data_IF_406836620551
#
_entry.id   IF_406836620551
#
_cell.length_a   1.000
_cell.length_b   1.000
_cell.length_c   1.000
_cell.angle_alpha   90.00
_cell.angle_beta   90.00
_cell.angle_gamma   90.00
#
_symmetry.space_group_name_H-M   'P 1'
#
loop_
_entity.id
_entity.type
_entity.pdbx_description
1 polymer ?
#
# COMPACT_ATOMS: atom_id res chain seq x y z
N UNK A 1 -2.66 -10.05 -22.75
CA UNK A 1 -1.84 -11.12 -22.23
C UNK A 1 -2.13 -12.26 -21.16
N UNK A 2 -1.43 -12.99 -20.95
CA UNK A 2 -2.12 -14.62 -20.46
C UNK A 2 -3.78 -14.60 -19.83
N UNK A 3 -4.01 -13.53 -19.21
CA UNK A 3 -5.17 -13.45 -18.64
C UNK A 3 -6.37 -13.59 -19.78
N UNK A 4 -6.00 -12.35 -21.23
CA UNK A 4 -6.83 -12.27 -22.02
C UNK A 4 -6.96 -13.81 -22.84
N UNK A 5 -5.96 -14.62 -22.83
CA UNK A 5 -6.17 -16.22 -23.15
C UNK A 5 -7.38 -17.08 -22.43
N UNK A 6 -7.12 -16.80 -21.20
CA UNK A 6 -7.81 -17.11 -20.38
C UNK A 6 -9.44 -17.11 -19.87
N UNK A 7 -9.56 -15.57 -19.98
CA UNK A 7 -10.69 -15.25 -21.09
C UNK A 7 -11.48 -15.87 -21.50
N UNK A 8 -10.58 -16.03 -22.89
CA UNK A 8 -11.16 -16.72 -23.97
C UNK A 8 -11.84 -17.90 -24.11
N UNK A 9 -11.54 -18.81 -23.38
CA UNK A 9 -11.38 -20.38 -23.05
C UNK A 9 -13.09 -20.91 -22.14
N UNK A 10 -13.63 -19.58 -21.37
CA UNK A 10 -14.71 -20.03 -20.57
C UNK A 10 -15.48 -20.05 -21.22
N UNK A 11 -16.42 -21.34 -22.25
CA UNK A 11 -17.29 -21.79 -22.44
C UNK A 11 -18.02 -23.10 -22.69
N UNK A 12 -18.79 -23.50 -21.09
CA UNK A 12 -19.38 -24.97 -21.33
C UNK A 12 -20.55 -24.52 -20.41
N UNK A 13 -21.71 -25.05 -20.45
CA UNK A 13 -23.19 -24.66 -20.37
C UNK A 13 -23.46 -25.99 -19.57
N UNK A 14 -22.69 -26.86 -18.45
CA UNK A 14 -23.11 -28.09 -17.78
C UNK A 14 -22.46 -28.02 -16.43
N UNK A 15 -23.47 -27.87 -15.45
CA UNK A 15 -23.44 -28.84 -14.02
C UNK A 15 -24.23 -28.46 -13.04
N UNK A 16 -25.31 -29.47 -12.88
CA UNK A 16 -26.72 -29.20 -11.64
C UNK A 16 -25.92 -29.73 -10.80
N UNK A 17 -26.47 -29.04 -10.05
CA UNK A 17 -26.76 -28.86 -8.32
C UNK A 17 -26.10 -29.89 -7.54
N UNK A 18 -24.99 -29.16 -6.34
CA UNK A 18 -25.78 -29.48 -4.81
C UNK A 18 -25.03 -28.04 -3.89
N UNK A 19 -25.64 -27.45 -3.34
CA UNK A 19 -25.27 -27.07 -1.40
C UNK A 19 -23.52 -26.24 -2.06
N UNK A 20 -23.47 -25.38 -3.04
CA UNK A 20 -22.05 -24.64 -2.70
C UNK A 20 -22.41 -22.70 -2.14
N UNK A 21 -21.80 -22.77 -0.93
CA UNK A 21 -21.67 -21.48 -0.12
C UNK A 21 -20.77 -20.54 -1.52
N UNK A 22 -21.28 -19.36 -1.99
CA UNK A 22 -20.38 -18.69 -2.58
C UNK A 22 -19.03 -18.71 -3.19
N UNK A 23 -18.51 -19.39 -1.82
CA UNK A 23 -16.90 -19.71 -2.19
C UNK A 23 -16.48 -20.81 -2.38
N UNK A 24 -17.23 -21.41 -2.32
CA UNK A 24 -17.22 -23.21 -2.54
C UNK A 24 -17.23 -23.43 -4.45
N UNK A 25 -17.85 -22.88 -5.19
CA UNK A 25 -18.36 -23.22 -6.11
C UNK A 25 -16.96 -22.29 -6.66
N UNK A 26 -16.70 -21.19 -6.31
CA UNK A 26 -15.14 -20.47 -7.18
C UNK A 26 -13.70 -21.43 -7.12
N UNK A 27 -14.01 -22.04 -5.99
CA UNK A 27 -13.23 -23.08 -5.41
C UNK A 27 -12.58 -24.32 -6.27
N UNK A 28 -13.61 -25.19 -6.43
CA UNK A 28 -13.49 -25.99 -7.21
C UNK A 28 -13.60 -25.48 -9.20
N UNK A 29 -13.87 -24.48 -9.53
CA UNK A 29 -13.97 -23.67 -10.66
C UNK A 29 -12.45 -23.40 -10.84
N UNK A 30 -11.86 -22.98 -10.10
CA UNK A 30 -10.03 -22.97 -10.00
C UNK A 30 -9.52 -24.33 -10.02
N UNK A 31 -9.52 -24.93 -9.41
CA UNK A 31 -8.73 -26.03 -9.54
C UNK A 31 -9.19 -27.20 -10.97
N UNK A 32 -10.33 -27.21 -11.51
CA UNK A 32 -10.68 -27.62 -12.93
C UNK A 32 -10.12 -26.68 -13.52
N UNK A 33 -10.14 -25.31 -13.85
CA UNK A 33 -9.15 -23.99 -14.85
C UNK A 33 -7.59 -24.51 -14.47
N UNK A 34 -7.23 -24.66 -13.30
CA UNK A 34 -5.75 -25.21 -13.10
C UNK A 34 -5.39 -26.40 -13.45
N UNK A 35 -6.07 -27.59 -13.99
CA UNK A 35 -6.03 -28.82 -14.52
C UNK A 35 -5.67 -28.50 -15.77
N UNK A 36 -6.64 -27.27 -16.28
CA UNK A 36 -6.72 -27.47 -17.82
C UNK A 36 -5.72 -26.71 -18.18
N UNK A 37 -5.19 -25.66 -17.37
CA UNK A 37 -3.84 -24.97 -17.90
C UNK A 37 -2.85 -25.39 -17.38
N UNK A 38 -2.37 -26.41 -16.60
CA UNK A 38 -1.43 -26.85 -16.05
C UNK A 38 -1.04 -25.54 -14.83
N UNK A 39 -1.53 -24.79 -13.78
CA UNK A 39 -1.30 -23.75 -12.93
C UNK A 39 -2.21 -24.60 -11.44
N UNK A 40 -1.39 -24.65 -10.85
CA UNK A 40 -2.17 -24.39 -9.13
C UNK A 40 -3.64 -23.66 -8.92
N UNK A 41 -4.84 -24.25 -8.53
CA UNK A 41 -5.56 -23.71 -7.70
C UNK A 41 -5.23 -22.29 -7.61
N UNK A 42 -4.30 -22.16 -6.62
CA UNK A 42 -3.84 -21.06 -5.61
C UNK A 42 -3.06 -19.67 -6.87
N UNK A 43 -2.48 -20.39 -7.88
CA UNK A 43 -2.26 -19.72 -8.90
C UNK A 43 -3.54 -19.12 -9.61
N UNK A 44 -4.47 -20.00 -10.03
CA UNK A 44 -5.46 -19.64 -10.87
C UNK A 44 -5.96 -18.31 -10.20
N UNK A 45 -6.61 -18.59 -8.35
CA UNK A 45 -6.87 -17.55 -7.43
C UNK A 45 -6.29 -16.70 -7.61
N UNK A 46 -5.12 -15.95 -7.52
CA UNK A 46 -4.47 -15.00 -7.71
C UNK A 46 -4.62 -14.26 -8.94
N UNK A 47 -4.68 -14.74 -10.41
CA UNK A 47 -5.34 -14.24 -11.35
C UNK A 47 -6.43 -13.68 -11.40
N UNK A 48 -7.17 -14.13 -10.84
CA UNK A 48 -8.96 -13.92 -10.71
C UNK A 48 -8.86 -12.93 -9.87
N UNK A 49 -8.43 -12.80 -8.67
CA UNK A 49 -7.65 -11.39 -7.51
C UNK A 49 -7.66 -10.52 -8.55
N UNK A 50 -6.49 -10.69 -9.10
CA UNK A 50 -6.70 -9.19 -10.05
C UNK A 50 -7.21 -8.86 -11.05
N UNK A 51 -8.66 -9.05 -11.31
CA UNK A 51 -9.45 -8.50 -11.86
C UNK A 51 -10.38 -7.29 -10.69
N UNK A 52 -10.10 -7.43 -9.74
CA UNK A 52 -10.45 -6.76 -8.80
C UNK A 52 -9.52 -5.55 -8.21
N UNK A 53 -8.32 -5.64 -9.11
CA UNK A 53 -7.65 -4.37 -9.45
C UNK A 53 -8.80 -3.42 -10.20
N UNK A 54 -8.55 -2.03 -10.11
CA UNK A 54 -8.73 -0.81 -10.83
C UNK A 54 -7.92 -1.25 -12.25
N UNK A 55 -8.26 -0.42 -13.48
CA UNK A 55 -7.72 -0.71 -14.51
C UNK A 55 -6.31 -0.05 -14.40
N UNK A 56 -6.04 1.13 -14.04
CA UNK A 56 -4.47 1.67 -14.32
C UNK A 56 -3.71 0.87 -13.09
N UNK A 57 -4.27 0.66 -11.94
CA UNK A 57 -3.15 -0.39 -11.50
C UNK A 57 -3.04 -1.98 -12.18
N UNK A 58 -3.88 -2.18 -12.86
CA UNK A 58 -3.97 -3.65 -13.94
C UNK A 58 -2.78 -3.49 -14.92
N UNK A 59 -3.11 -2.49 -15.60
CA UNK A 59 -2.04 -1.79 -16.34
C UNK A 59 -0.23 -1.56 -15.83
N UNK A 60 -0.29 -1.34 -14.85
CA UNK A 60 0.75 -1.18 -13.83
C UNK A 60 1.42 -2.51 -13.83
N UNK A 61 0.59 -3.32 -13.48
CA UNK A 61 0.78 -5.35 -13.43
C UNK A 61 1.78 -5.39 -14.54
N UNK A 62 0.60 -5.21 -16.00
CA UNK A 62 0.86 -5.41 -17.13
C UNK A 62 2.50 -5.24 -17.92
N UNK A 63 2.19 -4.02 -17.29
CA UNK A 63 3.86 -2.79 -17.94
C UNK A 63 4.99 -3.47 -16.59
N UNK A 64 4.80 -4.24 -16.39
CA UNK A 64 5.49 -5.11 -15.25
C UNK A 64 6.40 -3.59 -13.81
N UNK A 65 5.46 -2.50 -13.99
CA UNK A 65 5.64 -1.37 -12.82
C UNK A 65 5.10 -1.69 -11.16
N UNK A 66 4.32 -2.60 -11.42
CA UNK A 66 3.73 -2.86 -10.13
C UNK A 66 3.72 -4.88 -10.11
N UNK A 67 4.66 -5.13 -9.16
CA UNK A 67 5.26 -6.71 -9.06
C UNK A 67 4.17 -7.50 -8.68
N UNK A 68 3.36 -8.52 -9.36
CA UNK A 68 2.45 -9.80 -9.28
C UNK A 68 1.38 -9.84 -7.67
N UNK A 69 2.70 -10.31 -6.88
CA UNK A 69 2.80 -10.52 -5.78
C UNK A 69 1.78 -9.45 -5.04
N UNK A 70 2.59 -7.96 -4.86
CA UNK A 70 2.22 -6.53 -4.43
C UNK A 70 0.67 -6.90 -4.53
N UNK A 71 0.27 -6.89 -6.08
CA UNK A 71 -0.99 -6.07 -7.26
C UNK A 71 -2.03 -6.98 -6.58
N UNK A 72 -1.60 -8.74 -6.52
CA UNK A 72 -2.54 -9.71 -5.46
C UNK A 72 -2.93 -8.90 -4.01
N UNK A 73 -1.98 -8.14 -3.23
CA UNK A 73 -2.21 -8.22 -2.08
C UNK A 73 -3.39 -6.60 -1.99
N UNK A 74 -3.20 -5.74 -2.97
CA UNK A 74 -3.95 -4.82 -3.42
C UNK A 74 -5.06 -5.09 -4.06
N UNK A 75 -5.55 -6.01 -4.32
CA UNK A 75 -6.17 -6.17 -4.97
C UNK A 75 -7.51 -6.70 -3.75
N UNK A 76 -7.12 -6.88 -2.50
CA UNK A 76 -7.70 -6.82 -1.24
C UNK A 76 -8.64 -5.71 -0.79
N UNK A 77 -8.15 -4.25 -1.37
CA UNK A 77 -8.27 -3.00 -0.92
C UNK A 77 -9.41 -2.36 -1.53
N UNK A 78 -10.69 -1.79 -0.95
CA UNK A 78 -11.89 -1.33 -1.81
C UNK A 78 -11.24 -0.18 -2.83
N UNK A 79 -12.11 -0.29 -4.03
CA UNK A 79 -11.73 0.52 -5.29
C UNK A 79 -11.31 2.66 -4.76
N UNK A 80 -11.90 2.79 -3.92
CA UNK A 80 -11.42 4.16 -3.70
C UNK A 80 -9.82 5.05 -3.51
N UNK A 81 -9.80 3.40 -2.20
CA UNK A 81 -8.25 3.18 -1.18
C UNK A 81 -7.04 2.73 -2.87
N UNK A 82 -7.46 1.81 -3.16
CA UNK A 82 -6.82 1.69 -4.83
C UNK A 82 -6.74 2.53 -5.53
N UNK A 83 -7.68 4.02 -5.54
CA UNK A 83 -7.36 5.02 -6.65
C UNK A 83 -5.98 5.87 -5.90
N UNK A 84 -6.26 6.18 -4.79
CA UNK A 84 -5.52 7.16 -3.58
C UNK A 84 -3.85 6.09 -3.95
N UNK A 85 -3.78 5.05 -3.70
CA UNK A 85 -2.50 4.31 -3.77
C UNK A 85 -2.09 4.45 -5.09
N UNK A 86 -2.55 4.25 -6.63
CA UNK A 86 -2.38 4.23 -7.78
C UNK A 86 -1.83 6.06 -7.57
N UNK A 87 -2.62 6.94 -7.21
CA UNK A 87 -1.96 8.65 -7.64
C UNK A 87 -1.09 8.49 -6.71
N UNK A 88 -0.56 7.75 -5.55
CA UNK A 88 1.37 7.71 -4.21
C UNK A 88 1.83 7.14 -5.36
N UNK A 89 1.37 6.42 -5.75
CA UNK A 89 2.76 5.37 -6.91
C UNK A 89 2.77 6.16 -8.13
N UNK A 90 2.20 6.74 -9.11
CA UNK A 90 2.47 7.64 -9.90
C UNK A 90 3.27 9.07 -9.38
N UNK A 91 3.16 9.65 -8.34
CA UNK A 91 4.02 10.09 -7.78
C UNK A 91 5.42 9.57 -6.85
N UNK A 92 5.32 9.01 -5.91
CA UNK A 92 6.81 8.49 -5.45
C UNK A 92 7.19 7.28 -5.64
N UNK A 93 6.99 6.61 -6.57
CA UNK A 93 7.38 5.52 -7.13
C UNK A 93 6.75 4.35 -6.54
N UNK A 94 7.00 3.03 -7.07
CA UNK A 94 6.21 1.34 -6.89
C UNK A 94 6.49 1.22 -4.89
N UNK A 95 5.41 0.87 -4.68
CA UNK A 95 4.98 0.65 -3.19
C UNK A 95 5.06 -1.68 -3.23
N UNK A 96 6.03 -1.26 -2.19
CA UNK A 96 6.36 -2.92 -1.59
C UNK A 96 5.64 -3.19 -0.71
N UNK A 97 5.67 -4.71 -0.80
CA UNK A 97 4.92 -5.46 0.32
C UNK A 97 4.96 -5.18 1.75
N UNK A 98 5.32 -4.62 1.95
CA UNK A 98 5.75 -4.17 3.41
C UNK A 98 4.62 -3.25 3.63
N UNK A 99 4.55 -1.91 2.57
CA UNK A 99 3.89 -1.36 2.60
C UNK A 99 2.20 -1.37 2.39
N UNK A 100 1.85 -2.48 2.05
CA UNK A 100 0.79 -2.52 1.48
C UNK A 100 0.14 -3.80 3.01
N UNK A 101 0.52 -4.29 3.81
CA UNK A 101 0.69 -5.10 4.90
C UNK A 101 0.54 -4.28 5.44
N UNK A 102 1.00 -3.09 6.01
CA UNK A 102 0.74 -2.31 7.16
C UNK A 102 -0.40 -1.50 6.35
N UNK A 103 -0.42 -1.01 5.40
CA UNK A 103 -1.64 -0.80 4.84
C UNK A 103 -3.21 -1.25 5.18
N UNK A 104 -3.31 -2.23 4.92
CA UNK A 104 -4.35 -3.41 5.15
C UNK A 104 -4.46 -3.97 6.98
N UNK A 105 -3.23 -3.84 7.47
CA UNK A 105 -4.09 -3.64 9.06
C UNK A 105 -4.71 -2.70 9.38
N UNK A 106 -3.98 -1.93 8.94
CA UNK A 106 -4.96 -0.31 9.12
C UNK A 106 -6.19 -0.27 8.96
N UNK A 107 -6.26 -0.23 7.54
CA UNK A 107 -7.89 -0.94 6.63
C UNK A 107 -8.54 -1.68 8.18
N UNK A 108 -7.79 -2.95 8.57
CA UNK A 108 -8.95 -3.74 9.50
C UNK A 108 -9.46 -3.05 11.33
N UNK A 109 -8.45 -1.84 11.28
CA UNK A 109 -8.32 -1.04 12.53
C UNK A 109 -9.34 -0.05 12.38
N UNK A 110 -10.33 0.60 11.25
CA UNK A 110 -11.14 1.50 11.06
C UNK A 110 -10.88 2.10 9.91
N UNK A 111 -11.55 3.63 9.65
CA UNK A 111 -11.71 3.88 8.51
C UNK A 111 -10.26 4.79 8.31
N UNK A 112 -10.59 4.77 6.82
CA UNK A 112 -9.33 5.45 5.82
C UNK A 112 -9.29 6.56 5.39
N UNK A 113 -8.36 7.65 5.62
CA UNK A 113 -8.45 8.56 5.02
C UNK A 113 -7.11 8.56 3.72
N UNK A 114 -6.93 9.58 2.99
CA UNK A 114 -6.18 9.59 1.90
C UNK A 114 -4.46 9.98 2.60
N UNK A 115 -4.49 11.02 3.07
CA UNK A 115 -3.87 11.37 4.67
C UNK A 115 -3.34 10.54 5.66
N UNK A 116 -3.92 9.58 6.03
CA UNK A 116 -3.68 8.51 6.76
C UNK A 116 -2.91 7.12 5.89
N UNK A 117 -3.60 7.11 5.09
CA UNK A 117 -3.11 5.94 3.74
C UNK A 117 -1.27 6.31 3.38
N UNK A 118 -1.30 7.71 2.89
CA UNK A 118 0.14 8.48 2.32
C UNK A 118 0.95 8.23 3.97
N UNK A 119 0.70 8.62 4.84
CA UNK A 119 1.46 8.82 6.34
C UNK A 119 1.68 7.16 6.31
N UNK A 120 0.89 6.14 6.55
CA UNK A 120 1.77 4.49 6.89
C UNK A 120 2.47 4.18 5.48
N UNK A 121 2.20 4.49 4.22
CA UNK A 121 2.70 4.20 3.12
C UNK A 121 4.48 4.46 3.23
N UNK A 122 4.68 5.83 3.90
CA UNK A 122 5.69 6.69 4.04
C UNK A 122 6.46 5.88 5.38
N UNK A 123 6.36 6.01 6.53
CA UNK A 123 6.19 5.01 7.67
C UNK A 123 6.97 3.64 7.54
N UNK A 124 5.81 3.31 6.48
CA UNK A 124 6.26 1.91 6.28
C UNK A 124 7.64 1.37 5.34
N UNK A 125 8.22 2.29 4.60
CA UNK A 125 9.22 2.83 3.81
C UNK A 125 10.50 1.53 4.42
N UNK A 126 10.73 0.56 3.93
CA UNK A 126 11.67 -0.52 4.28
C UNK A 126 13.15 0.48 4.13
N UNK A 127 13.59 0.68 5.63
CA UNK A 127 15.66 1.23 5.81
C UNK A 127 15.01 2.72 6.15
N UNK A 128 12.77 3.05 6.40
CA UNK A 128 13.27 4.36 7.42
C UNK A 128 13.20 3.40 8.65
N UNK A 129 14.56 4.31 9.16
CA UNK A 129 14.97 3.92 11.09
C UNK A 129 13.39 4.76 11.21
N UNK A 130 12.84 3.58 12.19
CA UNK A 130 11.65 4.15 13.19
C UNK A 130 12.15 5.64 13.60
N UNK A 131 11.40 6.72 13.63
CA UNK A 131 11.41 8.37 14.28
C UNK A 131 11.78 7.82 15.62
N UNK A 132 13.26 8.20 15.56
CA UNK A 132 13.82 8.12 17.40
C UNK A 132 13.51 9.27 17.95
N UNK A 133 12.54 8.70 19.45
CA UNK A 133 12.12 9.77 19.94
C UNK A 133 12.83 11.25 20.62
N UNK A 134 13.14 11.82 20.00
CA UNK A 134 14.21 12.94 20.50
C UNK A 134 13.57 14.08 21.17
N UNK A 135 13.61 13.55 22.46
CA UNK A 135 13.17 14.49 24.15
C UNK A 135 14.54 15.88 24.36
N UNK A 136 13.81 17.28 24.16
CA UNK A 136 14.49 18.33 24.39
C UNK A 136 13.53 18.94 25.78
N UNK A 137 14.01 18.59 26.90
CA UNK A 137 13.36 19.45 27.55
C UNK A 137 14.00 20.98 27.77
N UNK A 138 12.46 21.46 28.35
CA UNK A 138 12.73 23.00 28.83
C UNK A 138 13.93 23.22 29.54
N UNK A 139 14.24 22.47 30.05
CA UNK A 139 15.66 23.09 31.37
C UNK A 139 16.82 22.85 30.55
N UNK A 140 17.16 22.41 29.26
CA UNK A 140 18.01 22.13 28.14
C UNK A 140 18.22 23.57 27.33
N UNK A 141 16.69 23.76 27.22
CA UNK A 141 16.94 24.36 26.35
C UNK A 141 16.68 26.05 26.58
N UNK A 142 16.35 26.41 28.42
CA UNK A 142 16.56 27.62 28.56
C UNK A 142 17.85 27.99 28.31
N UNK A 143 18.83 27.17 28.43
CA UNK A 143 20.44 28.16 28.38
C UNK A 143 20.67 28.62 27.00
N UNK A 144 19.64 28.52 25.89
CA UNK A 144 19.71 28.92 24.77
C UNK A 144 18.60 30.12 24.58
N UNK A 145 17.20 30.34 25.71
CA UNK A 145 16.43 31.08 24.72
C UNK A 145 16.47 31.68 26.23
N UNK A 146 15.63 32.99 26.05
CA UNK A 146 15.90 33.62 27.41
C UNK A 146 14.51 33.66 27.90
N UNK A 147 14.00 34.72 29.16
CA UNK A 147 12.28 33.71 30.02
C UNK A 147 11.18 34.10 29.26
N UNK A 148 11.94 35.16 28.20
CA UNK A 148 10.30 35.95 27.19
C UNK A 148 10.08 34.95 26.31
N UNK A 149 10.99 34.11 25.92
CA UNK A 149 10.14 32.65 25.05
C UNK A 149 9.60 31.43 25.54
N UNK A 150 8.29 31.59 24.65
CA UNK A 150 7.32 30.43 25.28
C UNK A 150 8.04 29.26 24.66
N UNK A 151 7.30 28.52 25.28
CA UNK A 151 7.50 26.60 24.43
C UNK A 151 7.27 26.61 22.85
N UNK A 152 6.02 27.59 22.42
CA UNK A 152 6.13 27.41 20.87
C UNK A 152 7.20 28.09 20.55
N UNK A 153 7.43 29.78 21.20
CA UNK A 153 8.24 30.41 20.32
C UNK A 153 9.95 29.91 19.85
N UNK A 154 9.98 28.73 21.31
CA UNK A 154 11.41 27.93 21.15
C UNK A 154 11.17 26.68 20.02
N UNK A 155 9.93 25.99 19.91
CA UNK A 155 9.67 25.23 18.77
C UNK A 155 10.32 25.56 17.46
N UNK A 156 9.24 26.83 17.50
CA UNK A 156 9.83 27.82 15.86
C UNK A 156 11.00 28.46 15.10
N UNK A 157 11.72 28.30 16.72
CA UNK A 157 13.37 29.12 16.16
C UNK A 157 14.07 27.64 15.78
N UNK A 158 13.67 26.90 16.94
CA UNK A 158 14.62 25.63 16.94
C UNK A 158 14.16 24.97 15.28
N UNK A 159 13.22 25.12 14.78
CA UNK A 159 12.72 24.78 13.71
C UNK A 159 13.34 25.41 12.75
N UNK A 160 13.38 26.60 12.40
CA UNK A 160 13.83 27.91 11.47
C UNK A 160 15.18 27.53 11.34
N UNK A 161 16.41 27.51 12.55
CA UNK A 161 17.65 26.54 12.67
C UNK A 161 17.68 25.76 11.76
N UNK A 162 17.43 24.78 12.21
CA UNK A 162 17.01 23.38 11.51
C UNK A 162 17.29 23.57 9.76
N UNK A 163 16.32 24.18 9.26
CA UNK A 163 15.77 24.55 7.82
C UNK A 163 16.55 25.16 7.59
N UNK A 164 17.32 26.33 8.22
CA UNK A 164 18.82 26.98 7.44
C UNK A 164 20.06 26.00 7.44
N UNK A 165 20.11 25.07 8.21
CA UNK A 165 21.09 24.57 8.33
C UNK A 165 21.15 23.49 6.93
N UNK A 166 19.55 23.02 6.88
CA UNK A 166 19.44 22.10 5.70
C UNK A 166 19.58 22.79 4.68
N UNK A 167 19.76 23.88 4.00
CA UNK A 167 19.80 24.59 2.97
C UNK A 167 21.05 24.85 3.12
N UNK A 168 22.08 24.61 3.97
CA UNK A 168 23.60 25.15 4.13
C UNK A 168 23.80 26.46 4.34
N UNK A 169 22.75 27.30 4.93
CA UNK A 169 23.23 28.54 5.20
C UNK A 169 23.49 28.85 6.66
N UNK A 170 23.96 27.43 7.49
CA UNK A 170 24.53 27.74 8.82
C UNK A 170 25.14 26.51 8.80
N UNK A 171 26.69 26.92 9.42
CA UNK A 171 27.47 25.23 9.47
C UNK A 171 27.65 24.87 11.09
N UNK A 172 27.24 23.87 11.13
CA UNK A 172 27.39 23.69 12.85
C UNK A 172 28.65 22.62 13.43
#
# INVERSE_FOLDING_TARGET
>A
MKMDAMKRQGARNDIADSTYTQNGWRSETAAVIGQQVGESKNQVRRYIRLTELIPDLLDYVDKKRLQFTVAVDISYIDKEIQTWLFEYIKENGTVKAVQVAALRTALEAGPMTQAKMISILVNSQPGRKQEQKITLSEKKLRNFFSDKYTAEDMESVILELLDQWKRGEITV
#
